data_IF_611270028081
#
_entry.id   IF_611270028081
#
_cell.length_a   1.000
_cell.length_b   1.000
_cell.length_c   1.000
_cell.angle_alpha   90.00
_cell.angle_beta   90.00
_cell.angle_gamma   90.00
#
_symmetry.space_group_name_H-M   'P 1'
#
loop_
_entity.id
_entity.type
_entity.pdbx_description
1 polymer ?
#
# COMPACT_ATOMS: atom_id res chain seq x y z
N UNK A 1 15.39 -13.55 -9.78
CA UNK A 1 15.97 -13.23 -8.75
C UNK A 1 15.76 -14.51 -7.92
N UNK A 2 17.04 -14.68 -6.74
CA UNK A 2 16.62 -15.86 -6.24
C UNK A 2 15.90 -15.15 -4.72
N UNK A 3 14.77 -16.05 -4.60
CA UNK A 3 13.76 -15.96 -3.24
C UNK A 3 14.29 -15.07 -2.14
N UNK A 4 15.44 -16.07 -1.56
CA UNK A 4 16.61 -15.46 -0.40
C UNK A 4 16.55 -13.99 -0.78
N UNK A 5 17.13 -13.29 -1.74
CA UNK A 5 18.17 -12.36 -2.33
C UNK A 5 16.49 -11.72 -2.45
N UNK A 6 15.43 -12.24 -2.60
CA UNK A 6 14.28 -11.35 -2.90
C UNK A 6 14.01 -10.44 -1.40
N UNK A 7 13.80 -11.37 -0.54
CA UNK A 7 13.36 -11.09 1.01
C UNK A 7 14.46 -10.00 1.16
N UNK A 8 15.92 -10.06 1.20
CA UNK A 8 16.81 -8.95 1.71
C UNK A 8 16.23 -7.56 1.49
N UNK A 9 15.78 -7.39 -0.53
CA UNK A 9 15.46 -6.55 -0.95
C UNK A 9 14.15 -5.77 -0.16
N UNK A 10 13.52 -6.88 0.02
CA UNK A 10 11.72 -6.25 1.03
C UNK A 10 11.98 -6.17 2.54
N UNK A 11 13.03 -6.77 2.89
CA UNK A 11 13.13 -6.47 4.51
C UNK A 11 13.66 -4.41 4.68
N UNK A 12 14.34 -4.71 3.81
CA UNK A 12 15.13 -3.04 4.01
C UNK A 12 13.92 -2.46 3.31
N UNK A 13 13.26 -2.64 2.57
CA UNK A 13 12.12 -1.73 2.01
C UNK A 13 10.93 -1.64 3.21
N UNK A 14 10.82 -2.52 3.95
CA UNK A 14 10.04 -2.87 5.73
C UNK A 14 10.77 -1.19 6.10
N UNK A 15 11.54 -1.74 6.53
CA UNK A 15 12.34 -0.69 7.70
C UNK A 15 12.58 0.61 6.85
N UNK A 16 12.33 1.30 6.07
CA UNK A 16 12.39 2.52 5.01
C UNK A 16 10.87 2.91 4.89
N UNK A 17 9.78 2.16 5.10
CA UNK A 17 8.27 2.34 4.87
C UNK A 17 8.01 3.10 6.53
N UNK A 18 8.60 1.69 7.73
CA UNK A 18 7.78 1.97 9.06
C UNK A 18 8.60 3.05 9.52
N UNK A 19 9.56 3.70 8.95
CA UNK A 19 9.88 4.96 9.85
C UNK A 19 9.67 6.26 8.94
N UNK A 20 8.73 5.76 8.15
CA UNK A 20 7.36 7.00 7.93
C UNK A 20 6.41 7.52 8.57
N UNK A 21 5.94 8.69 8.79
CA UNK A 21 4.93 9.11 9.82
C UNK A 21 3.54 9.18 9.10
N UNK A 22 3.61 8.23 8.37
CA UNK A 22 2.51 7.89 7.66
C UNK A 22 2.23 6.40 7.51
N UNK A 23 0.77 6.10 7.59
CA UNK A 23 0.07 4.49 7.47
C UNK A 23 -1.13 4.57 7.89
N UNK A 24 -2.08 3.32 8.39
CA UNK A 24 -2.89 3.16 8.97
C UNK A 24 -2.52 2.86 10.69
N UNK A 25 -3.23 3.78 11.69
CA UNK A 25 -3.18 3.66 13.06
C UNK A 25 -3.96 2.88 13.08
N UNK A 26 -4.17 1.79 13.86
CA UNK A 26 -4.87 1.01 14.58
C UNK A 26 -5.39 1.24 16.07
N UNK A 27 -6.50 1.11 16.73
CA UNK A 27 -7.11 1.86 17.41
C UNK A 27 -6.13 1.52 18.92
N UNK A 28 -5.44 0.50 18.92
CA UNK A 28 -4.32 0.16 19.96
C UNK A 28 -2.83 0.19 19.86
N UNK A 29 -2.94 1.19 18.86
CA UNK A 29 -1.26 1.99 18.96
C UNK A 29 -0.25 1.74 18.09
N UNK A 30 -1.06 0.38 17.32
CA UNK A 30 -0.12 0.02 16.01
C UNK A 30 -0.54 0.18 14.99
N UNK A 31 0.60 0.79 13.84
CA UNK A 31 0.64 0.87 12.39
C UNK A 31 0.73 -0.13 11.62
N UNK A 32 -0.76 -0.18 10.85
CA UNK A 32 -0.17 -0.84 9.60
C UNK A 32 -0.24 -0.61 7.99
N UNK A 33 1.33 -0.18 7.83
CA UNK A 33 2.08 0.37 6.40
C UNK A 33 1.85 -0.56 5.54
N UNK A 34 2.20 -1.76 5.18
CA UNK A 34 2.66 -2.27 4.07
C UNK A 34 2.55 -4.05 4.75
N UNK A 35 2.34 -4.72 3.48
CA UNK A 35 1.60 -6.07 3.32
C UNK A 35 2.66 -6.60 2.15
N UNK A 36 3.68 -7.42 2.13
CA UNK A 36 4.56 -8.19 1.31
C UNK A 36 4.24 -9.58 1.01
N UNK A 37 4.00 -9.79 0.33
CA UNK A 37 3.85 -11.08 -0.30
C UNK A 37 4.71 -11.58 -1.74
N UNK A 38 5.59 -12.28 -1.94
CA UNK A 38 6.61 -12.27 -2.68
C UNK A 38 6.83 -11.08 -4.01
N UNK A 39 6.80 -10.96 -4.93
CA UNK A 39 7.04 -9.67 -5.78
C UNK A 39 5.47 -8.75 -5.85
N UNK A 40 4.67 -9.17 -4.93
CA UNK A 40 3.58 -8.50 -4.80
C UNK A 40 3.57 -7.24 -2.91
N UNK A 41 3.12 -6.15 -3.12
CA UNK A 41 3.14 -5.00 -2.12
C UNK A 41 2.35 -4.30 -2.30
N UNK A 42 1.52 -4.57 -0.96
CA UNK A 42 0.16 -3.43 -0.60
C UNK A 42 0.53 -2.81 0.10
N UNK A 43 0.32 -1.13 -0.58
CA UNK A 43 0.43 -0.35 1.03
C UNK A 43 -1.40 -0.01 1.37
N UNK A 44 -0.92 0.70 2.45
CA UNK A 44 -2.28 0.77 3.06
C UNK A 44 -2.56 2.30 3.61
N UNK A 45 -2.94 2.94 3.73
CA UNK A 45 -2.62 4.57 3.95
C UNK A 45 -4.55 5.10 4.26
N UNK A 46 -4.60 6.34 5.33
CA UNK A 46 -5.80 7.13 5.74
C UNK A 46 -6.00 8.57 4.47
N UNK A 47 -4.77 8.65 4.10
CA UNK A 47 -4.50 9.94 3.32
C UNK A 47 -3.88 10.00 2.00
N UNK A 48 -4.34 10.72 1.33
CA UNK A 48 -3.60 11.47 -0.06
C UNK A 48 -2.45 11.55 -0.14
N UNK A 49 -1.89 12.47 0.97
CA UNK A 49 -0.81 13.21 1.11
C UNK A 49 0.41 12.29 1.81
N UNK A 50 -0.29 10.86 2.52
CA UNK A 50 0.76 9.76 2.77
C UNK A 50 0.59 8.90 1.58
N UNK A 51 -0.06 8.77 0.89
CA UNK A 51 -0.05 7.65 -0.56
C UNK A 51 1.15 8.39 -0.97
N UNK A 52 1.22 10.12 -1.61
CA UNK A 52 2.15 10.39 -2.23
C UNK A 52 3.56 10.22 -1.58
N UNK A 53 3.77 10.44 -0.30
CA UNK A 53 5.01 10.06 0.80
C UNK A 53 5.18 8.73 0.52
N UNK A 54 4.68 7.76 0.91
CA UNK A 54 4.97 6.45 0.70
C UNK A 54 5.13 5.91 -0.72
N UNK A 55 4.68 6.32 -1.46
CA UNK A 55 4.67 5.64 -3.00
C UNK A 55 6.35 6.63 -3.37
N UNK A 56 6.33 8.09 -2.84
CA UNK A 56 7.62 8.80 -3.04
C UNK A 56 8.91 7.66 -2.52
N UNK A 57 8.79 6.86 -1.19
CA UNK A 57 10.14 6.58 -0.59
C UNK A 57 10.09 5.18 -0.99
N UNK A 58 9.07 4.37 -1.53
CA UNK A 58 8.90 3.32 -3.05
C UNK A 58 9.42 3.69 -3.89
N UNK A 59 9.84 4.27 -4.64
CA UNK A 59 10.27 5.10 -5.88
C UNK A 59 11.57 5.00 -5.87
N UNK A 60 11.90 5.96 -4.60
CA UNK A 60 13.31 6.68 -4.19
C UNK A 60 14.17 4.83 -3.83
N UNK A 61 13.59 4.08 -3.32
CA UNK A 61 14.21 2.78 -2.94
C UNK A 61 14.47 2.15 -3.85
N UNK A 62 13.25 1.94 -4.66
CA UNK A 62 13.57 1.14 -5.98
C UNK A 62 14.49 1.68 -7.05
N UNK A 63 14.83 2.75 -7.31
CA UNK A 63 15.91 3.99 -8.19
C UNK A 63 17.16 3.32 -7.41
N UNK A 64 17.24 3.43 -6.26
CA UNK A 64 18.60 2.97 -5.23
C UNK A 64 19.33 1.78 -5.44
N UNK A 65 18.03 0.84 -5.51
CA UNK A 65 18.12 -0.94 -5.79
C UNK A 65 18.09 -1.33 -6.85
N UNK A 66 17.71 -0.70 -8.24
CA UNK A 66 17.36 -0.86 -9.61
C UNK A 66 16.35 -1.66 -9.86
N UNK A 67 15.70 -1.59 -8.91
CA UNK A 67 13.82 -2.09 -8.39
C UNK A 67 13.20 -1.59 -9.38
N UNK A 68 12.30 -1.98 -10.55
CA UNK A 68 11.40 -1.49 -11.15
C UNK A 68 10.34 -1.61 -10.91
N UNK A 69 9.07 -1.03 -10.01
CA UNK A 69 7.73 -1.15 -10.16
C UNK A 69 6.96 -1.40 -11.43
N UNK A 70 6.20 -2.32 -11.32
CA UNK A 70 5.10 -1.97 -12.76
C UNK A 70 3.87 -0.99 -12.55
N UNK A 71 3.69 -0.32 -12.97
CA UNK A 71 2.60 0.62 -13.23
C UNK A 71 1.25 0.40 -13.48
N UNK A 72 1.40 -0.58 -14.50
CA UNK A 72 0.24 -1.16 -15.09
C UNK A 72 -0.39 -2.24 -14.21
N UNK A 73 0.73 -3.01 -13.59
CA UNK A 73 -0.23 -3.75 -12.47
C UNK A 73 -0.52 -3.53 -11.07
N UNK A 74 -0.24 -1.97 -10.64
CA UNK A 74 -0.44 -1.38 -9.63
C UNK A 74 -2.19 -0.74 -9.46
N UNK A 75 -2.58 -1.14 -8.61
CA UNK A 75 -4.38 -0.19 -8.79
C UNK A 75 -4.26 0.15 -7.47
N UNK A 76 -4.74 1.35 -7.32
CA UNK A 76 -5.41 2.02 -6.52
C UNK A 76 -7.00 1.71 -6.08
N UNK A 77 -6.99 1.26 -4.21
CA UNK A 77 -8.08 0.41 -4.03
C UNK A 77 -8.37 1.72 -3.14
N UNK A 78 -9.78 2.30 -2.98
CA UNK A 78 -10.54 3.30 -2.34
C UNK A 78 -11.83 2.86 -1.16
N UNK A 79 -11.23 2.06 -0.03
CA UNK A 79 -12.12 1.60 1.00
C UNK A 79 -13.18 2.80 1.30
N UNK A 80 -14.18 2.31 1.77
CA UNK A 80 -15.65 3.09 2.37
C UNK A 80 -15.66 4.50 1.12
N UNK A 81 -15.80 4.49 0.00
CA UNK A 81 -16.46 5.68 -0.79
C UNK A 81 -18.02 5.50 -0.58
N UNK A 82 -18.67 6.64 -0.08
CA UNK A 82 -19.76 6.97 0.11
C UNK A 82 -21.10 6.26 -1.23
N UNK A 83 -21.17 5.04 -1.50
CA UNK A 83 -21.57 4.67 -2.81
C UNK A 83 -23.17 4.60 -1.82
N UNK A 84 -23.84 5.82 -2.17
CA UNK A 84 -24.98 5.90 -1.76
C UNK A 84 -25.85 4.91 -2.80
N UNK A 85 -26.11 4.09 -2.92
CA UNK A 85 -26.74 2.99 -3.67
C UNK A 85 -27.78 3.58 -4.20
N UNK A 86 -28.18 3.45 -5.83
CA UNK A 86 -29.42 4.17 -6.16
C UNK A 86 -30.78 3.33 -5.62
N UNK A 87 -31.97 4.32 -5.51
CA UNK A 87 -33.00 3.74 -4.48
C UNK A 87 -33.70 2.64 -5.07
N UNK A 88 -33.44 2.13 -6.67
CA UNK A 88 -33.64 0.97 -7.16
C UNK A 88 -33.12 0.13 -6.79
N UNK A 89 -32.08 -0.25 -6.39
CA UNK A 89 -30.96 -1.62 -5.94
C UNK A 89 -31.63 -1.69 -4.20
N UNK A 90 -31.91 -0.85 -3.66
CA UNK A 90 -32.49 -0.56 -2.32
C UNK A 90 -33.81 -1.48 -2.00
N UNK A 91 -34.79 -1.17 -3.04
CA UNK A 91 -35.99 -2.20 -3.03
C UNK A 91 -35.98 -3.54 -3.43
N UNK A 92 -34.95 -3.97 -4.27
CA UNK A 92 -34.82 -5.31 -4.48
C UNK A 92 -34.53 -6.50 -3.06
N UNK A 93 -34.16 -5.54 -2.05
CA UNK A 93 -33.72 -6.42 -1.03
C UNK A 93 -34.56 -6.42 0.32
N UNK A 94 -35.47 -6.11 0.09
CA UNK A 94 -36.85 -6.53 0.60
C UNK A 94 -38.04 -7.39 0.21
#
# INVERSE_FOLDING_TARGET
>A
MSPKLFSIFIDDLIIVIQKLPVGLELGNGNKLDLIVYTDNILIIITTKLGLKTQLNAIELYGRANEIKYNPEKTYLIVFNKNVTRGVARKRNDI
#
